data_IF_956430888890
#
_entry.id   IF_956430888890
#
_cell.length_a   1.000
_cell.length_b   1.000
_cell.length_c   1.000
_cell.angle_alpha   90.00
_cell.angle_beta   90.00
_cell.angle_gamma   90.00
#
_symmetry.space_group_name_H-M   'P 1'
#
loop_
_entity.id
_entity.type
_entity.pdbx_description
1 polymer ?
#
# COMPACT_ATOMS: atom_id res chain seq x y z
N UNK A 1 -22.60 -7.52 -16.29
CA UNK A 1 -21.58 -7.32 -15.28
C UNK A 1 -20.71 -8.73 -14.99
N UNK A 2 -19.45 -8.87 -15.80
CA UNK A 2 -18.45 -10.10 -15.69
C UNK A 2 -17.34 -9.76 -16.84
N UNK A 3 -16.91 -8.69 -17.82
CA UNK A 3 -16.31 -8.25 -18.80
C UNK A 3 -15.15 -7.40 -18.37
N UNK A 4 -15.87 -6.57 -17.30
CA UNK A 4 -14.87 -5.41 -16.90
C UNK A 4 -13.47 -6.23 -16.08
N UNK A 5 -13.17 -5.66 -16.81
CA UNK A 5 -11.47 -5.69 -15.90
C UNK A 5 -11.41 -5.49 -14.13
N UNK A 6 -12.29 -4.62 -13.82
CA UNK A 6 -12.19 -4.00 -12.41
C UNK A 6 -12.73 -4.89 -11.77
N UNK A 7 -13.72 -6.11 -11.82
CA UNK A 7 -14.70 -6.53 -11.36
C UNK A 7 -14.54 -6.89 -10.15
N UNK A 8 -13.35 -7.54 -9.87
CA UNK A 8 -12.81 -7.93 -8.71
C UNK A 8 -12.47 -7.06 -7.59
N UNK A 9 -12.32 -5.41 -8.10
CA UNK A 9 -12.25 -4.30 -6.90
C UNK A 9 -13.78 -3.57 -7.09
N UNK A 10 -14.09 -3.21 -8.23
CA UNK A 10 -14.58 -1.73 -8.11
C UNK A 10 -16.26 -2.35 -8.25
N UNK A 11 -15.91 -3.71 -9.03
CA UNK A 11 -17.95 -4.66 -9.16
C UNK A 11 -19.35 -3.54 -9.53
N UNK A 12 -19.15 -2.28 -9.30
CA UNK A 12 -20.32 -0.95 -9.67
C UNK A 12 -20.60 -0.84 -8.50
N UNK A 13 -21.30 0.13 -8.50
CA UNK A 13 -22.56 1.10 -7.59
C UNK A 13 -23.80 0.46 -7.33
N UNK A 14 -24.20 -0.54 -7.02
CA UNK A 14 -25.85 -1.50 -7.26
C UNK A 14 -26.35 -0.22 -6.32
N UNK A 15 -26.23 0.53 -5.65
CA UNK A 15 -27.25 1.36 -4.78
C UNK A 15 -27.81 2.38 -5.61
N UNK A 16 -26.59 2.85 -6.73
CA UNK A 16 -26.81 3.99 -7.64
C UNK A 16 -27.67 3.25 -8.84
N UNK A 17 -27.31 2.23 -9.07
CA UNK A 17 -28.06 1.89 -10.49
C UNK A 17 -29.11 1.36 -10.42
N UNK A 18 -29.81 0.70 -8.96
CA UNK A 18 -31.35 0.91 -8.44
C UNK A 18 -31.43 1.89 -8.24
N UNK A 19 -31.42 3.28 -7.23
CA UNK A 19 -31.79 4.80 -7.42
C UNK A 19 -32.29 5.21 -8.82
N UNK A 20 -31.26 5.09 -9.80
CA UNK A 20 -31.70 5.88 -10.94
C UNK A 20 -32.68 4.75 -11.80
N UNK A 21 -32.09 3.75 -11.79
CA UNK A 21 -32.81 2.59 -12.85
C UNK A 21 -33.99 1.87 -12.53
N UNK A 22 -34.19 1.83 -11.08
CA UNK A 22 -35.05 0.75 -10.88
C UNK A 22 -34.49 -0.81 -10.57
N UNK A 23 -33.51 -1.21 -11.51
CA UNK A 23 -32.55 -2.61 -11.26
C UNK A 23 -31.32 -2.51 -10.95
N UNK A 24 -31.30 -3.45 -10.03
CA UNK A 24 -30.04 -3.51 -9.38
C UNK A 24 -28.73 -4.12 -9.88
N UNK A 25 -29.21 -4.82 -11.04
CA UNK A 25 -28.46 -5.38 -11.94
C UNK A 25 -27.92 -4.12 -13.40
N UNK A 26 -28.15 -3.34 -13.06
CA UNK A 26 -27.71 -2.28 -14.44
C UNK A 26 -26.85 -1.64 -14.12
N UNK A 27 -26.04 -1.32 -14.88
CA UNK A 27 -24.52 -0.64 -14.92
C UNK A 27 -24.78 0.63 -14.09
N UNK A 28 -23.48 0.91 -13.47
CA UNK A 28 -23.77 2.01 -12.87
C UNK A 28 -23.34 3.50 -13.96
N UNK A 29 -24.46 4.15 -13.42
CA UNK A 29 -24.67 5.46 -14.25
C UNK A 29 -23.50 6.40 -13.90
N UNK A 30 -22.75 6.27 -13.19
CA UNK A 30 -21.12 7.18 -13.38
C UNK A 30 -20.41 6.51 -13.45
N UNK A 31 -20.14 5.47 -13.78
CA UNK A 31 -19.42 4.41 -14.70
C UNK A 31 -18.75 4.99 -16.03
N UNK A 32 -17.92 5.67 -16.71
CA UNK A 32 -17.29 5.90 -17.85
C UNK A 32 -16.41 5.49 -18.78
N UNK A 33 -16.23 3.96 -17.63
CA UNK A 33 -14.91 2.93 -18.02
C UNK A 33 -15.81 2.17 -19.21
N UNK A 34 -15.46 1.75 -20.45
CA UNK A 34 -15.79 0.55 -21.18
C UNK A 34 -14.83 -0.90 -20.99
N UNK A 35 -15.36 -1.61 -20.78
CA UNK A 35 -14.68 -2.87 -20.99
C UNK A 35 -14.06 -3.35 -22.07
N UNK A 36 -12.25 -3.29 -21.53
CA UNK A 36 -11.80 -3.78 -23.15
C UNK A 36 -10.15 -2.97 -23.46
N UNK A 37 -10.60 -1.70 -22.71
CA UNK A 37 -9.60 -0.92 -22.22
C UNK A 37 -8.03 -1.14 -21.60
N UNK A 38 -8.08 -2.46 -20.69
CA UNK A 38 -6.29 -2.79 -20.59
C UNK A 38 -6.56 -4.04 -20.96
N UNK A 39 -6.76 -4.48 -21.82
CA UNK A 39 -6.51 -5.90 -22.47
C UNK A 39 -7.55 -7.00 -22.74
N UNK A 40 -8.45 -6.90 -21.61
CA UNK A 40 -9.56 -7.74 -21.52
C UNK A 40 -9.46 -8.80 -20.37
N UNK A 41 -8.07 -8.27 -19.57
CA UNK A 41 -7.62 -8.77 -18.28
C UNK A 41 -8.33 -8.76 -17.25
N UNK A 42 -9.04 -9.52 -15.73
CA UNK A 42 -9.03 -8.59 -14.68
C UNK A 42 -8.03 -8.60 -14.38
N UNK A 43 -8.00 -6.85 -13.38
CA UNK A 43 -7.01 -6.41 -12.74
C UNK A 43 -6.78 -7.18 -11.47
N UNK A 44 -5.69 -7.92 -11.37
CA UNK A 44 -5.19 -8.78 -10.29
C UNK A 44 -4.70 -7.21 -9.56
N UNK A 45 -5.49 -6.64 -8.61
CA UNK A 45 -4.10 -6.17 -7.53
C UNK A 45 -3.62 -6.63 -6.75
N UNK A 46 -2.22 -6.61 -6.84
CA UNK A 46 -1.35 -7.25 -5.53
C UNK A 46 -1.87 -6.66 -4.43
N UNK A 47 -1.53 -8.00 -3.22
CA UNK A 47 -1.65 -7.55 -1.77
C UNK A 47 -0.79 -6.21 -1.39
N UNK A 48 0.39 -6.72 -1.62
CA UNK A 48 1.44 -5.35 -1.80
C UNK A 48 0.86 -4.07 -1.92
N UNK A 49 -0.50 -3.39 -3.26
CA UNK A 49 -0.89 -2.20 -3.26
C UNK A 49 -1.89 -2.26 -2.68
N UNK A 50 -2.33 -2.97 -1.93
CA UNK A 50 -3.51 -2.69 -0.89
C UNK A 50 -3.45 -2.37 0.75
N UNK A 51 -3.95 -0.89 0.70
CA UNK A 51 -4.11 -0.60 2.42
C UNK A 51 -4.22 -1.44 3.49
N UNK A 52 -3.84 -2.36 4.58
CA UNK A 52 -4.44 -3.18 5.23
C UNK A 52 -3.59 -4.44 5.38
N UNK A 53 -2.34 -4.87 5.11
CA UNK A 53 -1.46 -5.83 5.54
C UNK A 53 -1.00 -6.34 6.83
N UNK A 54 -1.16 -7.29 7.07
CA UNK A 54 -0.83 -7.81 8.65
C UNK A 54 0.83 -7.67 8.30
N UNK A 55 1.60 -7.97 9.13
CA UNK A 55 2.71 -7.56 9.05
C UNK A 55 3.82 -8.91 8.95
N UNK A 56 3.81 -9.23 8.29
CA UNK A 56 5.15 -10.73 8.02
C UNK A 56 6.05 -10.07 8.14
N UNK A 57 7.30 -10.54 8.91
CA UNK A 57 8.59 -10.11 9.14
C UNK A 57 9.43 -11.73 8.29
N UNK A 58 10.27 -11.53 7.10
CA UNK A 58 10.64 -12.36 6.82
C UNK A 58 11.99 -12.32 7.01
N UNK A 59 12.63 -11.28 6.88
CA UNK A 59 14.27 -11.26 7.69
C UNK A 59 14.35 -11.30 9.03
N UNK A 60 15.57 -11.26 9.39
CA UNK A 60 15.36 -10.78 11.12
C UNK A 60 15.87 -9.40 11.19
N UNK A 61 14.89 -9.07 12.62
CA UNK A 61 15.18 -7.64 12.66
C UNK A 61 15.69 -7.49 14.36
N UNK A 62 16.16 -6.54 14.37
CA UNK A 62 16.31 -5.93 15.94
C UNK A 62 14.89 -5.76 16.56
N UNK A 63 14.96 -5.59 17.79
CA UNK A 63 13.92 -5.04 18.67
C UNK A 63 14.02 -3.49 18.49
N UNK A 64 15.30 -3.31 18.58
CA UNK A 64 15.37 -1.52 17.84
C UNK A 64 14.61 -1.06 16.79
N UNK A 65 14.38 -2.12 15.52
CA UNK A 65 14.49 -1.67 14.81
C UNK A 65 13.07 -1.56 14.71
N UNK A 66 12.10 -2.95 15.49
CA UNK A 66 10.65 -2.98 15.41
C UNK A 66 9.93 -1.91 16.05
N UNK A 67 10.75 -1.39 17.31
CA UNK A 67 10.02 -0.15 18.40
C UNK A 67 9.80 0.94 17.10
N UNK A 68 10.56 1.22 16.27
CA UNK A 68 10.37 2.30 14.96
C UNK A 68 9.19 2.21 14.71
N UNK A 69 8.48 0.66 14.14
CA UNK A 69 8.00 0.32 13.30
C UNK A 69 6.23 0.74 14.03
N UNK A 70 6.27 0.41 15.33
CA UNK A 70 5.15 0.61 16.17
C UNK A 70 4.47 2.12 16.05
N UNK A 71 5.46 2.82 15.64
CA UNK A 71 4.86 4.28 15.80
C UNK A 71 4.49 4.37 14.50
N UNK A 72 4.22 3.57 13.09
CA UNK A 72 3.36 3.56 11.68
C UNK A 72 2.36 2.77 12.43
N UNK A 73 1.18 3.70 11.69
CA UNK A 73 -0.19 2.99 12.02
C UNK A 73 -0.34 1.41 11.27
N UNK A 74 -0.89 0.72 12.06
CA UNK A 74 -1.44 -0.70 11.31
C UNK A 74 -1.23 -0.89 10.03
N UNK A 75 -2.34 -0.34 9.12
CA UNK A 75 -2.55 -0.31 7.94
C UNK A 75 -1.74 0.05 6.55
N UNK A 76 -0.90 1.02 7.21
CA UNK A 76 1.14 1.38 6.43
C UNK A 76 2.11 0.13 7.16
N UNK A 77 2.16 -0.55 8.14
CA UNK A 77 3.47 -1.26 9.03
C UNK A 77 3.61 -1.83 7.85
N UNK A 78 2.43 -3.14 7.19
CA UNK A 78 3.30 -4.43 6.32
C UNK A 78 3.99 -3.42 4.79
N UNK A 79 3.23 -2.52 4.17
CA UNK A 79 4.31 -1.52 3.03
C UNK A 79 5.54 -1.04 3.88
N UNK A 80 5.75 -0.67 4.79
CA UNK A 80 6.76 0.05 5.34
C UNK A 80 7.56 -1.09 5.52
N UNK A 81 7.58 -2.77 6.19
CA UNK A 81 8.13 -3.50 6.05
C UNK A 81 9.35 -4.20 4.83
N UNK A 82 8.22 -4.29 4.07
CA UNK A 82 8.43 -4.94 2.95
C UNK A 82 9.19 -3.40 2.03
N UNK A 83 9.18 -2.60 2.42
CA UNK A 83 10.26 -1.76 1.76
C UNK A 83 11.34 -1.61 2.06
N UNK A 84 11.33 -1.87 3.52
CA UNK A 84 13.10 -2.51 4.14
C UNK A 84 13.13 -3.08 4.29
N UNK A 85 12.58 -4.62 3.91
CA UNK A 85 13.11 -5.82 3.17
C UNK A 85 13.34 -5.90 1.88
N UNK A 86 13.21 -5.65 1.20
CA UNK A 86 13.78 -5.24 -0.41
C UNK A 86 14.81 -4.34 -0.02
N UNK A 87 14.74 -3.34 0.38
CA UNK A 87 16.26 -2.41 0.34
C UNK A 87 17.47 -3.26 1.08
N UNK A 88 16.95 -3.95 2.27
CA UNK A 88 18.31 -5.01 2.85
C UNK A 88 18.46 -5.82 1.88
N UNK A 89 17.38 -6.09 1.07
CA UNK A 89 18.07 -7.79 0.27
C UNK A 89 18.69 -7.35 -0.80
N UNK A 90 18.55 -5.95 -1.42
CA UNK A 90 18.78 -5.52 -2.74
C UNK A 90 20.38 -5.08 -1.88
N UNK A 91 20.82 -4.80 -0.97
CA UNK A 91 22.18 -4.48 -0.56
C UNK A 91 23.09 -6.04 0.42
N UNK A 92 22.04 -6.95 0.10
CA UNK A 92 22.58 -8.13 1.19
C UNK A 92 22.60 -7.79 2.54
N UNK A 93 21.53 -7.01 3.04
CA UNK A 93 21.97 -7.00 4.51
C UNK A 93 21.14 -8.36 5.25
N UNK A 94 21.60 -9.29 6.20
CA UNK A 94 21.34 -10.21 7.01
C UNK A 94 20.08 -9.91 8.09
N UNK A 95 20.82 -8.84 8.68
CA UNK A 95 19.81 -8.20 9.58
C UNK A 95 19.45 -6.70 9.62
N UNK A 96 18.12 -6.48 9.68
CA UNK A 96 17.63 -5.35 9.89
C UNK A 96 17.65 -4.89 11.22
N UNK A 97 18.50 -3.59 11.39
CA UNK A 97 18.93 -2.65 12.33
C UNK A 97 18.44 -1.45 12.02
N UNK A 98 18.46 -0.66 13.56
CA UNK A 98 18.17 0.52 13.41
C UNK A 98 18.23 1.75 12.27
N UNK A 99 19.54 1.26 11.86
CA UNK A 99 20.67 2.52 11.06
C UNK A 99 19.83 2.02 9.47
N UNK A 100 19.68 0.66 9.41
CA UNK A 100 19.11 0.23 8.26
C UNK A 100 17.87 0.36 7.57
N UNK A 101 16.73 0.74 8.95
CA UNK A 101 15.75 1.16 9.07
C UNK A 101 15.75 3.19 8.30
N UNK A 102 16.66 3.11 9.06
CA UNK A 102 16.67 4.83 8.57
C UNK A 102 16.98 5.09 7.78
N UNK A 103 18.42 4.55 6.59
CA UNK A 103 18.77 4.66 5.56
C UNK A 103 18.06 4.56 4.63
N UNK A 104 16.97 3.18 4.66
CA UNK A 104 15.73 3.00 3.63
C UNK A 104 15.16 3.67 3.69
N UNK A 105 14.83 4.86 5.21
CA UNK A 105 13.53 6.00 4.74
C UNK A 105 14.27 6.56 4.22
N UNK A 106 15.91 7.60 4.22
CA UNK A 106 16.19 8.23 3.65
C UNK A 106 16.04 8.08 2.03
N UNK A 107 16.56 7.49 2.19
CA UNK A 107 16.44 6.85 0.06
C UNK A 107 15.20 6.68 -0.86
N UNK A 108 14.10 6.26 -0.04
CA UNK A 108 12.76 6.40 -0.32
C UNK A 108 12.50 7.67 -0.46
N UNK A 109 12.39 8.41 0.22
CA UNK A 109 12.50 9.94 -0.10
C UNK A 109 13.00 10.73 -1.12
N UNK A 110 13.98 10.24 -1.21
CA UNK A 110 14.50 10.85 -2.35
C UNK A 110 14.46 10.67 -3.36
N UNK A 111 14.29 8.83 -3.49
CA UNK A 111 13.79 8.76 -5.17
C UNK A 111 11.91 8.67 -5.36
N UNK A 112 11.52 8.32 -4.30
CA UNK A 112 10.05 8.39 -5.22
C UNK A 112 9.35 9.26 -4.03
N UNK A 113 9.72 10.78 -3.92
CA UNK A 113 9.07 11.63 -3.64
C UNK A 113 7.72 12.01 -2.78
N UNK A 114 7.66 12.33 -2.03
CA UNK A 114 6.17 12.08 -0.86
C UNK A 114 5.51 11.48 -0.78
N UNK A 115 5.24 10.27 -2.24
CA UNK A 115 4.21 9.26 -1.68
C UNK A 115 3.33 8.71 -1.00
N UNK A 116 4.15 9.07 0.03
CA UNK A 116 3.65 8.87 1.68
C UNK A 116 3.71 10.28 2.83
N UNK A 117 2.70 10.92 2.78
CA UNK A 117 2.47 12.20 3.62
C UNK A 117 2.94 11.67 4.96
N UNK A 118 2.26 11.21 5.67
CA UNK A 118 2.28 10.34 6.68
C UNK A 118 3.61 9.72 7.34
N UNK A 119 4.86 9.50 6.11
CA UNK A 119 5.94 9.08 6.83
C UNK A 119 6.77 10.58 7.00
N UNK A 120 6.22 11.18 6.55
CA UNK A 120 7.05 12.48 7.17
C UNK A 120 6.88 13.13 8.57
N UNK A 121 5.54 12.85 9.19
CA UNK A 121 4.95 13.38 10.86
C UNK A 121 5.65 11.69 11.17
N UNK A 122 6.41 10.72 11.01
CA UNK A 122 7.04 10.13 11.49
C UNK A 122 8.23 10.60 12.25
N UNK A 123 8.87 11.36 11.01
CA UNK A 123 10.09 11.92 10.92
C UNK A 123 10.54 12.73 12.08
N UNK A 124 9.43 13.60 12.21
CA UNK A 124 9.32 14.64 12.89
C UNK A 124 9.47 14.12 14.45
N UNK A 125 8.69 13.36 15.08
CA UNK A 125 8.73 12.76 16.13
C UNK A 125 10.28 12.66 16.80
N UNK A 126 11.22 12.31 15.80
CA UNK A 126 12.59 12.35 17.07
C UNK A 126 13.31 13.38 16.94
N UNK A 127 12.94 14.82 16.85
CA UNK A 127 13.46 16.27 17.23
C UNK A 127 13.14 16.74 18.39
N UNK A 128 12.76 15.70 19.48
CA UNK A 128 12.67 16.51 20.85
C UNK A 128 13.60 16.37 21.52
N UNK A 129 14.49 15.19 21.59
CA UNK A 129 15.63 15.07 22.49
C UNK A 129 16.99 15.74 22.33
N UNK A 130 17.08 17.01 22.01
CA UNK A 130 17.98 17.79 22.31
C UNK A 130 18.02 19.62 22.56
#
# INVERSE_FOLDING_TARGET
CGSCEFSTMCSGCRARAFAETGNYMAQDPSCDYEPGQHGGKTIELKIEDTLGLEVEYRQKWTDEAKQRLERIPSFARGMVVQGIEKFATERGVALIDANVVKKSREEMIEKRGAMFPFLKKFINSEKLDS
#
